data_IF_368158046318
#
_entry.id   IF_368158046318
#
_cell.length_a   1.000
_cell.length_b   1.000
_cell.length_c   1.000
_cell.angle_alpha   90.00
_cell.angle_beta   90.00
_cell.angle_gamma   90.00
#
_symmetry.space_group_name_H-M   'P 1'
#
loop_
_entity.id
_entity.type
_entity.pdbx_description
1 polymer ?
#
# COMPACT_ATOMS: atom_id res chain seq x y z
N UNK A 1 -4.24 11.70 20.71
CA UNK A 1 -3.92 11.67 19.20
C UNK A 1 -2.62 12.60 19.27
N UNK A 2 -2.17 11.56 18.05
CA UNK A 2 0.05 12.18 17.24
C UNK A 2 -0.03 11.29 16.43
N UNK A 3 1.41 11.75 16.13
CA UNK A 3 1.97 11.04 14.93
C UNK A 3 3.40 10.47 14.78
N UNK A 4 3.54 9.56 13.81
CA UNK A 4 5.39 9.48 13.32
C UNK A 4 5.06 9.59 11.84
N UNK A 5 6.33 9.72 11.43
CA UNK A 5 6.35 9.65 10.02
C UNK A 5 7.18 8.12 9.66
N UNK A 6 7.16 7.84 8.48
CA UNK A 6 8.13 6.99 8.14
C UNK A 6 8.04 7.10 6.41
N UNK A 7 9.90 7.44 6.45
CA UNK A 7 9.68 7.91 4.61
C UNK A 7 10.28 6.78 3.42
N UNK A 8 10.10 5.23 4.37
CA UNK A 8 10.41 3.94 3.66
C UNK A 8 8.85 3.89 2.62
N UNK A 9 8.80 3.38 1.37
CA UNK A 9 7.69 3.23 0.78
C UNK A 9 7.49 1.41 1.24
N UNK A 10 8.46 0.53 1.47
CA UNK A 10 8.04 -0.88 2.07
C UNK A 10 8.32 -0.66 3.55
N UNK A 11 8.03 -0.68 4.39
CA UNK A 11 8.18 -0.59 5.91
C UNK A 11 7.54 -2.17 6.57
N UNK A 12 8.20 -2.02 7.70
CA UNK A 12 7.90 -2.83 9.18
C UNK A 12 7.49 -1.96 10.59
N UNK A 13 6.36 -2.09 11.11
CA UNK A 13 6.47 -1.21 12.52
C UNK A 13 7.39 -2.08 13.42
N UNK A 14 7.81 -3.08 13.20
CA UNK A 14 8.17 -3.64 14.23
C UNK A 14 9.84 -2.74 14.23
N UNK A 15 10.32 -2.22 13.44
CA UNK A 15 11.36 -1.38 13.28
C UNK A 15 11.20 -0.19 13.95
N UNK A 16 10.05 -0.01 14.33
CA UNK A 16 9.96 1.60 14.72
C UNK A 16 9.60 1.40 16.68
N UNK A 17 8.97 0.65 16.78
CA UNK A 17 8.75 0.05 18.18
C UNK A 17 8.35 -1.36 18.19
N UNK A 18 8.57 -2.26 19.38
CA UNK A 18 8.58 -3.77 19.48
C UNK A 18 6.78 -4.21 19.21
N UNK A 19 6.46 -4.86 18.49
CA UNK A 19 4.91 -5.62 18.72
C UNK A 19 4.19 -5.28 20.07
N UNK A 20 4.73 -6.01 21.31
CA UNK A 20 4.30 -6.07 22.58
C UNK A 20 3.67 -4.61 23.18
N UNK A 21 4.03 -3.30 22.28
CA UNK A 21 4.02 -1.58 22.56
C UNK A 21 3.46 -1.02 21.42
N UNK A 22 2.63 0.01 22.30
CA UNK A 22 1.82 0.89 20.51
C UNK A 22 3.08 2.11 19.95
N UNK A 23 2.68 2.75 19.05
CA UNK A 23 3.04 3.71 18.19
C UNK A 23 3.48 4.83 19.18
N UNK A 24 3.47 5.07 20.74
CA UNK A 24 3.39 6.32 21.38
C UNK A 24 5.08 5.81 21.36
N UNK A 25 5.84 5.14 21.18
CA UNK A 25 7.29 4.44 21.39
C UNK A 25 7.73 4.95 20.30
N UNK A 26 7.31 5.41 18.68
CA UNK A 26 8.19 4.88 17.88
C UNK A 26 9.35 5.92 18.10
N UNK A 27 10.37 4.90 17.42
CA UNK A 27 11.49 6.03 17.51
C UNK A 27 12.05 6.54 15.63
N UNK A 28 12.96 7.30 15.63
CA UNK A 28 13.05 7.79 14.54
C UNK A 28 14.06 7.11 13.59
N UNK A 29 14.21 5.91 13.63
CA UNK A 29 15.43 5.51 12.36
C UNK A 29 14.72 5.40 10.94
N UNK A 30 13.94 6.11 10.52
CA UNK A 30 12.94 6.67 9.40
C UNK A 30 11.86 7.27 9.13
N UNK A 31 12.16 8.85 9.03
CA UNK A 31 11.45 10.03 9.38
C UNK A 31 11.47 10.18 10.68
N UNK A 32 10.35 10.59 11.36
CA UNK A 32 10.07 11.18 12.52
C UNK A 32 9.60 10.09 13.96
N UNK A 33 10.26 10.50 15.00
CA UNK A 33 9.46 9.76 15.81
C UNK A 33 8.12 10.11 16.33
N UNK A 34 7.53 9.38 17.49
CA UNK A 34 6.42 9.57 17.64
C UNK A 34 6.18 11.21 18.56
N UNK A 35 5.16 11.41 17.85
CA UNK A 35 4.82 13.21 18.66
C UNK A 35 3.38 13.20 19.10
N UNK A 36 2.86 13.66 20.06
CA UNK A 36 1.78 13.50 20.72
C UNK A 36 1.32 13.09 22.05
N UNK A 37 0.13 12.82 22.55
CA UNK A 37 -0.12 12.07 23.98
C UNK A 37 0.40 11.12 24.02
N UNK A 38 1.21 10.43 25.14
CA UNK A 38 1.09 8.68 25.36
C UNK A 38 0.19 8.01 25.26
N UNK A 39 -0.32 6.62 24.71
CA UNK A 39 -1.27 6.02 25.43
C UNK A 39 -0.58 4.69 25.42
N UNK A 40 -1.98 3.55 26.04
CA UNK A 40 -1.38 2.20 26.36
C UNK A 40 -1.15 1.20 25.26
N UNK A 41 -0.29 0.09 25.11
CA UNK A 41 0.40 -0.32 24.35
C UNK A 41 -0.82 -1.21 23.59
N UNK A 42 -1.63 -1.47 23.72
CA UNK A 42 -3.11 -1.98 23.09
C UNK A 42 -4.28 -0.87 22.54
N UNK A 43 -5.52 -1.36 21.67
CA UNK A 43 -5.94 -0.52 21.47
C UNK A 43 -5.98 0.72 20.58
N UNK A 44 -5.67 0.45 19.54
CA UNK A 44 -5.17 1.93 18.70
C UNK A 44 -5.61 0.99 16.68
N UNK A 45 -5.26 2.69 16.60
CA UNK A 45 -5.42 2.49 15.17
C UNK A 45 -4.46 3.15 14.19
N UNK A 46 -3.56 3.07 13.21
CA UNK A 46 -3.47 3.76 12.55
C UNK A 46 -3.41 3.92 11.08
N UNK A 47 -3.50 5.35 10.70
CA UNK A 47 -3.59 5.28 8.87
C UNK A 47 -2.21 6.29 8.75
N UNK A 48 -1.47 5.14 7.45
CA UNK A 48 -0.66 5.71 6.85
C UNK A 48 -1.16 6.19 5.55
N UNK A 49 -0.44 7.16 5.37
CA UNK A 49 -0.89 8.36 4.06
C UNK A 49 0.35 8.61 3.27
N UNK A 50 -0.07 8.27 1.68
CA UNK A 50 0.77 8.91 1.05
C UNK A 50 0.41 9.29 -0.10
N UNK A 51 1.31 10.02 -0.98
CA UNK A 51 0.72 10.56 -2.42
C UNK A 51 2.75 10.78 -2.95
N UNK A 52 2.23 11.12 -4.02
CA UNK A 52 3.42 11.52 -4.98
C UNK A 52 4.52 10.27 -4.95
N UNK A 53 3.88 9.35 -5.69
CA UNK A 53 4.69 8.38 -6.06
C UNK A 53 5.21 8.63 -7.59
N UNK A 54 6.47 7.83 -7.82
CA UNK A 54 6.79 7.83 -8.96
C UNK A 54 5.85 6.76 -9.32
N UNK A 55 5.63 7.15 -11.00
CA UNK A 55 4.84 6.75 -12.22
C UNK A 55 5.30 5.09 -12.21
N UNK A 56 4.08 4.29 -12.24
CA UNK A 56 5.14 3.12 -11.77
C UNK A 56 3.21 2.12 -12.03
N UNK A 57 3.53 0.92 -12.46
CA UNK A 57 2.72 -0.47 -12.49
C UNK A 57 3.41 -1.04 -11.11
N UNK A 58 2.65 -1.15 -9.94
CA UNK A 58 2.99 -1.86 -8.52
C UNK A 58 2.13 -2.14 -8.15
N UNK A 59 2.60 -3.63 -8.01
CA UNK A 59 1.91 -4.27 -6.16
C UNK A 59 2.04 -4.18 -5.35
N UNK A 60 0.92 -4.05 -4.25
CA UNK A 60 0.70 -4.38 -2.90
C UNK A 60 0.61 -5.92 -2.08
N UNK A 61 1.76 -5.85 -1.43
CA UNK A 61 1.42 -7.14 -0.51
C UNK A 61 1.53 -6.76 1.01
N UNK A 62 0.78 -7.56 1.68
CA UNK A 62 1.23 -7.91 3.48
C UNK A 62 1.63 -8.67 4.08
N UNK A 63 3.26 -8.22 4.12
CA UNK A 63 3.74 -9.53 4.86
C UNK A 63 3.37 -9.97 6.30
N UNK A 64 2.69 -9.20 6.92
CA UNK A 64 2.01 -9.35 8.16
C UNK A 64 1.37 -8.89 8.69
N UNK A 65 0.14 -8.48 9.77
CA UNK A 65 -0.96 -8.13 9.94
C UNK A 65 -1.20 -8.66 11.45
N UNK A 66 -1.75 -7.48 12.40
CA UNK A 66 -2.56 -7.99 13.92
C UNK A 66 -2.65 -6.50 14.16
N UNK A 67 -4.06 -6.75 13.68
CA UNK A 67 -4.98 -7.39 13.41
C UNK A 67 -5.72 -7.33 11.94
N UNK A 68 -6.39 -5.66 12.14
CA UNK A 68 -7.27 -5.53 11.19
C UNK A 68 -6.49 -4.48 10.33
N UNK A 69 -6.39 -4.70 8.50
CA UNK A 69 -5.71 -3.61 8.22
C UNK A 69 -7.04 -3.64 6.99
N UNK A 70 -6.87 -2.38 6.32
CA UNK A 70 -7.93 -2.00 4.88
C UNK A 70 -7.00 -0.89 4.50
N UNK A 71 -6.77 -1.21 2.74
CA UNK A 71 -6.25 -0.18 1.49
C UNK A 71 -7.21 0.54 1.14
N UNK A 72 -6.85 1.82 0.73
CA UNK A 72 -7.44 2.57 0.09
C UNK A 72 -6.80 3.32 -0.82
N UNK A 73 -7.37 3.09 -2.45
CA UNK A 73 -6.41 4.31 -3.46
C UNK A 73 -7.62 5.16 -3.82
N UNK A 74 -6.90 5.89 -4.05
CA UNK A 74 -7.83 7.12 -4.26
C UNK A 74 -9.59 7.45 -3.61
N UNK A 75 -9.12 6.87 -2.13
CA UNK A 75 -10.21 6.95 -0.96
C UNK A 75 -11.15 5.57 -1.63
N UNK A 76 -11.57 4.89 -2.30
CA UNK A 76 -11.48 3.65 -2.92
C UNK A 76 -11.29 2.60 -1.49
N UNK A 77 -11.99 1.71 -1.06
CA UNK A 77 -11.04 0.60 -0.68
C UNK A 77 -11.05 -0.50 -1.32
N UNK A 78 -9.79 -0.61 -1.13
CA UNK A 78 -9.67 -1.99 -2.40
C UNK A 78 -8.94 -3.40 -1.97
N UNK A 79 -8.69 -3.31 -0.20
CA UNK A 79 -8.64 -4.68 -0.11
C UNK A 79 -8.89 -3.84 1.87
N UNK A 80 -9.71 -5.63 2.13
CA UNK A 80 -9.81 -5.36 3.72
C UNK A 80 -9.35 -6.59 4.29
N UNK A 81 -8.65 -6.92 5.74
CA UNK A 81 -8.63 -7.91 6.24
C UNK A 81 -8.63 -8.11 7.62
N UNK A 82 -10.50 -8.35 8.52
CA UNK A 82 -10.40 -7.77 9.66
C UNK A 82 -9.55 -8.98 10.48
N UNK A 83 -9.05 -9.67 10.14
CA UNK A 83 -8.21 -10.75 10.71
C UNK A 83 -6.83 -10.61 11.21
N UNK A 84 -5.77 -10.75 12.30
CA UNK A 84 -5.13 -10.94 13.02
C UNK A 84 -4.50 -12.41 11.28
N UNK A 85 -3.28 -11.66 10.64
CA UNK A 85 -2.58 -13.06 9.41
C UNK A 85 -1.24 -13.05 10.13
N UNK A 86 -0.62 -14.28 10.26
CA UNK A 86 0.62 -13.99 10.18
C UNK A 86 1.88 -13.99 8.98
N UNK A 87 1.53 -14.34 8.12
CA UNK A 87 1.94 -15.42 6.72
C UNK A 87 1.56 -13.75 5.78
N UNK A 88 2.24 -13.99 4.75
CA UNK A 88 2.04 -13.17 3.26
C UNK A 88 1.17 -13.21 2.71
N UNK A 89 0.41 -12.22 2.76
CA UNK A 89 -1.18 -12.18 1.69
C UNK A 89 -0.58 -11.30 0.61
N UNK A 90 -0.11 -12.12 -0.61
CA UNK A 90 0.11 -11.40 -2.04
C UNK A 90 -0.72 -11.17 -3.01
N UNK A 91 -0.12 -9.73 -3.32
CA UNK A 91 -1.31 -9.09 -4.52
C UNK A 91 -2.56 -8.99 -4.12
N UNK A 92 -2.43 -8.09 -2.86
CA UNK A 92 -3.55 -7.68 -2.65
C UNK A 92 -4.38 -6.48 -3.41
N UNK A 93 -3.57 -5.79 -3.92
CA UNK A 93 -3.88 -4.93 -5.14
C UNK A 93 -2.51 -4.93 -6.16
N UNK A 94 -2.73 -4.60 -7.42
CA UNK A 94 -2.16 -4.07 -8.16
C UNK A 94 -2.49 -2.80 -8.90
N UNK A 95 -1.99 -2.10 -9.30
CA UNK A 95 -2.24 -0.88 -10.39
C UNK A 95 -1.11 0.53 -10.89
N UNK A 96 -1.92 1.39 -11.66
CA UNK A 96 -0.90 2.42 -11.24
C UNK A 96 -0.69 3.30 -10.49
N UNK A 97 0.33 3.68 -9.94
CA UNK A 97 0.52 4.73 -8.23
C UNK A 97 1.23 5.90 -9.59
N UNK A 98 1.05 7.31 -9.24
CA UNK A 98 1.97 8.45 -9.74
C UNK A 98 1.33 9.51 -8.62
N UNK A 99 1.83 10.59 -9.26
CA UNK A 99 1.93 11.54 -8.11
C UNK A 99 0.94 12.31 -7.61
N UNK A 100 -0.33 12.04 -8.72
CA UNK A 100 -1.84 12.48 -7.59
C UNK A 100 -2.40 11.21 -7.03
N UNK A 101 -1.86 9.38 -7.15
CA UNK A 101 -2.50 8.93 -6.49
C UNK A 101 -2.63 8.83 -5.02
N UNK A 102 -3.41 8.56 -4.03
CA UNK A 102 -3.19 8.78 -2.79
C UNK A 102 -3.44 7.60 -2.10
N UNK A 103 -2.94 7.14 -1.73
CA UNK A 103 -2.70 5.73 -0.92
C UNK A 103 -2.68 5.69 1.03
N UNK A 104 -4.07 4.93 1.15
CA UNK A 104 -4.26 5.28 2.70
C UNK A 104 -4.08 3.64 2.81
N UNK A 105 -3.31 3.55 3.74
CA UNK A 105 -3.43 2.08 4.62
C UNK A 105 -3.73 2.22 6.31
N UNK A 106 -5.14 1.60 6.64
CA UNK A 106 -5.63 1.59 7.74
C UNK A 106 -4.56 -0.17 8.66
N UNK A 107 -4.39 0.32 10.13
CA UNK A 107 -3.97 -0.69 10.89
C UNK A 107 -5.31 -0.39 12.29
N UNK A 108 -5.92 -1.42 12.73
CA UNK A 108 -7.01 -1.32 13.75
C UNK A 108 -6.27 -2.28 14.73
N UNK A 109 -5.50 -2.30 15.22
CA UNK A 109 -5.06 -3.50 16.90
C UNK A 109 -5.75 -3.22 17.63
N UNK A 110 -6.98 -4.57 17.84
CA UNK A 110 -8.37 -4.67 19.00
C UNK A 110 -7.68 -4.96 20.31
N UNK A 111 -6.31 -5.74 19.96
CA UNK A 111 -5.83 -5.93 21.94
C UNK A 111 -4.53 -6.14 21.60
N UNK A 112 -3.60 -6.48 23.13
CA UNK A 112 -2.26 -6.96 22.91
C UNK A 112 -1.66 -6.53 21.78
N UNK A 113 -0.56 -7.21 21.53
CA UNK A 113 0.19 -7.19 20.27
C UNK A 113 -0.40 -6.03 19.20
N UNK A 114 0.52 -5.21 18.11
CA UNK A 114 -0.15 -5.18 16.93
C UNK A 114 0.97 -4.82 16.76
N UNK A 115 0.93 -5.05 14.82
CA UNK A 115 2.01 -5.16 13.85
C UNK A 115 1.37 -5.30 12.49
N UNK A 116 2.04 -4.36 12.13
CA UNK A 116 2.00 -4.17 9.82
C UNK A 116 3.25 -4.22 9.34
N UNK A 117 3.09 -4.94 8.31
CA UNK A 117 4.61 -4.73 7.54
C UNK A 117 3.31 -4.99 5.98
N UNK A 118 4.13 -3.66 5.14
CA UNK A 118 3.52 -3.68 4.35
C UNK A 118 5.04 -3.72 2.78
N UNK A 119 4.80 -4.40 1.53
CA UNK A 119 5.32 -4.32 0.83
C UNK A 119 4.52 -3.20 -1.24
N UNK A 120 5.62 -2.49 -1.10
CA UNK A 120 4.49 -2.01 -2.55
C UNK A 120 5.68 -1.64 -3.39
N UNK A 121 6.10 -2.41 -4.14
CA UNK A 121 7.39 -2.66 -4.86
C UNK A 121 6.44 -2.39 -7.05
N UNK A 122 7.48 -2.45 -7.66
CA UNK A 122 7.01 -2.12 -9.07
C UNK A 122 6.41 -3.92 -9.47
N UNK A 123 5.38 -3.96 -9.99
CA UNK A 123 4.49 -5.21 -10.13
C UNK A 123 5.55 -5.96 -11.86
N UNK A 124 5.80 -6.98 -11.91
CA UNK A 124 6.31 -8.11 -12.82
C UNK A 124 5.15 -8.36 -13.67
N UNK A 125 3.93 -7.49 -13.49
CA UNK A 125 3.04 -8.03 -14.38
C UNK A 125 3.33 -6.72 -15.41
N UNK A 126 3.59 -6.63 -16.76
CA UNK A 126 3.38 -5.42 -17.81
C UNK A 126 1.84 -5.14 -18.63
N UNK A 127 1.12 -4.26 -17.72
CA UNK A 127 -0.28 -4.00 -18.29
C UNK A 127 0.11 -3.31 -19.85
N UNK A 128 -0.71 -4.24 -20.81
CA UNK A 128 -0.43 -3.41 -22.27
C UNK A 128 -1.98 -2.63 -22.77
N UNK A 129 -1.52 -1.58 -23.45
CA UNK A 129 -2.55 -0.77 -23.63
C UNK A 129 -2.84 -1.70 -25.71
N UNK A 130 -4.12 -1.55 -25.23
CA UNK A 130 -4.22 -1.96 -26.86
C UNK A 130 -4.44 -0.92 -27.63
N UNK A 131 -4.37 -0.92 -29.01
CA UNK A 131 -5.23 0.01 -29.69
C UNK A 131 -6.65 0.25 -29.81
N UNK A 132 -6.72 1.96 -30.04
CA UNK A 132 -8.19 1.90 -29.81
C UNK A 132 -9.46 0.97 -30.78
N UNK A 133 -10.69 1.01 -30.51
CA UNK A 133 -11.16 -0.06 -31.12
C UNK A 133 -11.12 0.17 -32.89
N UNK A 134 -11.20 -0.61 -33.52
CA UNK A 134 -11.38 -0.73 -34.96
C UNK A 134 -12.98 -1.15 -35.52
N UNK A 135 -13.02 0.03 -36.39
CA UNK A 135 -14.70 -0.73 -37.33
C UNK A 135 -13.95 -1.55 -38.16
N UNK A 136 -14.26 -3.04 -38.47
CA UNK A 136 -13.69 -4.00 -39.56
C UNK A 136 -14.96 -3.85 -40.55
N UNK A 137 -15.05 -3.40 -41.72
CA UNK A 137 -16.09 -3.64 -43.04
C UNK A 137 -15.74 -5.32 -43.34
N UNK A 138 -16.95 -5.98 -43.68
CA UNK A 138 -17.01 -6.99 -44.56
C UNK A 138 -15.67 -7.42 -45.72
N UNK A 139 -15.13 -8.33 -45.63
CA UNK A 139 -13.76 -8.31 -46.41
C UNK A 139 -12.22 -7.39 -45.97
N UNK A 140 -12.92 -6.71 -44.43
CA UNK A 140 -11.01 -5.88 -44.04
C UNK A 140 -10.41 -6.45 -43.06
N UNK A 141 -9.55 -6.85 -42.83
CA UNK A 141 -8.42 -7.01 -42.08
C UNK A 141 -8.47 -5.32 -41.24
N UNK A 142 -7.68 -5.32 -39.76
CA UNK A 142 -6.99 -4.48 -38.69
C UNK A 142 -6.11 -5.00 -38.60
N UNK A 143 -5.10 -4.54 -38.18
CA UNK A 143 -3.90 -4.69 -36.94
C UNK A 143 -3.71 -4.40 -35.29
N UNK A 144 -4.52 -5.18 -34.84
CA UNK A 144 -4.05 -4.99 -33.32
C UNK A 144 -2.96 -4.30 -33.02
N UNK A 145 -2.34 -3.52 -32.49
CA UNK A 145 -1.16 -3.32 -31.56
C UNK A 145 -1.48 -3.18 -30.37
N UNK A 146 -0.68 -4.18 -29.30
CA UNK A 146 0.07 -3.69 -28.85
C UNK A 146 1.03 -2.94 -27.32
N UNK A 147 0.95 -2.05 -27.23
CA UNK A 147 1.93 -1.22 -26.42
C UNK A 147 2.38 -1.19 -24.74
N UNK A 148 3.36 -1.12 -24.15
CA UNK A 148 3.33 -1.03 -22.65
C UNK A 148 2.59 -0.13 -22.41
N UNK A 149 1.75 0.34 -21.73
CA UNK A 149 0.93 1.64 -20.88
C UNK A 149 1.84 2.26 -20.23
N UNK A 150 3.33 2.16 -19.86
CA UNK A 150 4.23 2.70 -19.14
C UNK A 150 4.95 3.40 -19.70
N UNK A 151 4.44 5.03 -20.04
CA UNK A 151 4.80 5.74 -20.64
C UNK A 151 5.66 7.04 -19.72
N UNK A 152 6.99 6.49 -20.25
CA UNK A 152 7.99 6.86 -19.17
C UNK A 152 8.70 6.63 -18.01
N UNK A 153 8.39 4.76 -17.83
CA UNK A 153 9.56 4.14 -17.12
C UNK A 153 10.99 3.90 -17.33
N UNK A 154 11.57 4.82 -17.67
CA UNK A 154 13.47 4.44 -18.14
C UNK A 154 13.83 4.03 -17.30
#
# INVERSE_FOLDING_TARGET
YGYYTENNLNFNTTLRWPSSTGPTVANASSGQAYLGCSFGSANYSLSFKRTNFTCGYYQIDIPYQDDEVAILINGVQVFVNPNFTPSLQTNVWTGFLGPTTTVEIKLVNKQLSGQLQISINPSTSTPQTLNSNSTICVGGSADLSAASSIAGAT
#
